data_IF_359925887824
#
_entry.id   IF_359925887824
#
_cell.length_a   1.000
_cell.length_b   1.000
_cell.length_c   1.000
_cell.angle_alpha   90.00
_cell.angle_beta   90.00
_cell.angle_gamma   90.00
#
_symmetry.space_group_name_H-M   'P 1'
#
loop_
_entity.id
_entity.type
_entity.pdbx_description
1 polymer ?
#
# COMPACT_ATOMS: atom_id res chain seq x y z
N UNK A 1 0.62 8.24 -3.55
CA UNK A 1 0.43 6.72 -3.56
C UNK A 1 1.62 5.90 -3.79
N UNK A 2 1.48 4.89 -3.05
CA UNK A 2 1.70 3.48 -3.53
C UNK A 2 1.63 2.62 -4.52
N UNK A 3 2.16 2.80 -5.52
CA UNK A 3 2.23 1.82 -6.44
C UNK A 3 3.02 0.64 -6.87
N UNK A 4 2.55 -0.04 -8.01
CA UNK A 4 3.35 -0.78 -8.37
C UNK A 4 4.66 -0.22 -9.22
N UNK A 5 4.60 0.79 -9.33
CA UNK A 5 6.34 1.48 -9.71
C UNK A 5 6.79 1.88 -8.42
N UNK A 6 6.58 2.17 -7.54
CA UNK A 6 6.73 3.04 -6.59
C UNK A 6 8.49 2.43 -5.99
N UNK A 7 8.57 1.34 -5.57
CA UNK A 7 10.35 0.81 -5.90
C UNK A 7 11.24 1.22 -7.05
N UNK A 8 10.55 1.44 -8.37
CA UNK A 8 11.75 1.76 -9.36
C UNK A 8 11.82 3.48 -9.15
N UNK A 9 10.42 3.99 -9.17
CA UNK A 9 10.60 5.37 -9.65
C UNK A 9 10.33 6.78 -7.97
N UNK A 10 10.32 5.94 -6.76
CA UNK A 10 9.56 6.35 -5.79
C UNK A 10 8.20 6.25 -5.61
N UNK A 11 7.36 7.17 -4.47
CA UNK A 11 6.04 7.30 -4.35
C UNK A 11 5.81 8.50 -5.43
N UNK A 12 3.87 8.16 -5.73
CA UNK A 12 3.22 9.20 -6.68
C UNK A 12 3.56 10.42 -6.29
N UNK A 13 3.83 10.73 -4.84
CA UNK A 13 4.02 12.53 -4.34
C UNK A 13 5.35 12.67 -4.81
N UNK A 14 6.35 11.43 -4.77
CA UNK A 14 7.81 12.16 -5.45
C UNK A 14 7.97 12.80 -6.72
N UNK A 15 7.12 12.33 -7.66
CA UNK A 15 6.48 12.45 -8.64
C UNK A 15 5.52 14.32 -9.08
N UNK A 16 5.05 14.90 -7.75
CA UNK A 16 4.53 15.60 -7.62
C UNK A 16 5.76 17.33 -8.10
N UNK A 17 5.01 17.63 -8.74
CA UNK A 17 5.72 19.16 -9.47
C UNK A 17 5.64 20.19 -8.94
N UNK A 18 3.76 19.97 -8.80
CA UNK A 18 3.11 21.10 -8.13
C UNK A 18 1.74 21.50 -8.58
N UNK A 19 0.63 22.22 -8.10
CA UNK A 19 -0.54 22.11 -7.37
C UNK A 19 -1.05 23.37 -8.01
N UNK A 20 -2.47 23.54 -8.52
CA UNK A 20 -3.25 24.79 -8.23
C UNK A 20 -4.21 24.11 -6.91
N UNK A 21 -4.06 24.93 -6.04
CA UNK A 21 -4.69 25.21 -4.43
C UNK A 21 -5.93 26.47 -4.27
N UNK A 22 -7.36 25.88 -4.15
CA UNK A 22 -7.77 27.15 -3.71
C UNK A 22 -8.00 26.97 -1.75
N UNK A 23 -7.60 27.75 -1.38
CA UNK A 23 -7.22 27.87 0.50
C UNK A 23 -8.95 28.25 0.69
N UNK A 24 -8.55 28.46 2.45
CA UNK A 24 -10.21 28.57 2.78
C UNK A 24 -10.62 29.50 2.86
N UNK A 25 -9.69 31.16 2.42
CA UNK A 25 -10.16 32.48 2.18
C UNK A 25 -10.42 32.84 1.07
N UNK A 26 -10.24 31.31 -0.09
CA UNK A 26 -10.85 32.08 -1.56
C UNK A 26 -9.75 31.93 -2.55
N UNK A 27 -8.29 32.14 -1.91
CA UNK A 27 -7.19 32.75 -2.75
C UNK A 27 -7.26 31.40 -3.63
N UNK A 28 -6.79 31.62 -5.20
CA UNK A 28 -6.21 30.47 -6.06
C UNK A 28 -4.41 30.13 -5.49
N UNK A 29 -3.67 29.75 -5.35
CA UNK A 29 -2.51 29.65 -5.33
C UNK A 29 -1.57 28.72 -6.02
N UNK A 30 -0.89 28.64 -7.00
CA UNK A 30 0.16 28.10 -7.04
C UNK A 30 1.19 27.39 -6.45
N UNK A 31 1.44 26.31 -6.35
CA UNK A 31 2.11 25.36 -5.15
C UNK A 31 2.83 24.50 -5.96
N UNK A 32 4.42 24.83 -5.47
CA UNK A 32 5.84 24.05 -5.99
C UNK A 32 6.52 24.16 -4.87
N UNK A 33 8.20 23.68 -5.24
CA UNK A 33 9.13 23.62 -4.48
C UNK A 33 9.46 25.24 -4.17
N UNK A 34 9.13 26.43 -4.94
CA UNK A 34 9.61 27.57 -5.02
C UNK A 34 8.57 28.65 -4.36
N UNK A 35 6.92 27.91 -4.69
CA UNK A 35 6.01 28.68 -4.26
C UNK A 35 5.09 28.06 -3.09
N UNK A 36 4.89 28.48 -2.00
CA UNK A 36 3.91 28.03 -0.66
C UNK A 36 4.62 26.92 -0.70
N UNK A 37 6.24 26.50 -0.18
CA UNK A 37 7.07 25.33 -0.09
C UNK A 37 6.22 24.26 0.84
N UNK A 38 5.85 25.30 2.19
CA UNK A 38 5.46 24.45 3.29
C UNK A 38 4.04 24.34 3.08
N UNK A 39 3.00 24.50 2.06
CA UNK A 39 2.07 23.60 1.53
C UNK A 39 2.10 22.73 0.33
N UNK A 40 3.28 23.12 -0.57
CA UNK A 40 3.39 21.68 -1.17
C UNK A 40 4.41 20.61 -0.47
N UNK A 41 4.83 20.74 0.61
CA UNK A 41 5.74 19.51 1.41
C UNK A 41 4.11 18.90 2.07
N UNK A 42 3.01 19.43 2.50
CA UNK A 42 2.20 19.01 3.19
C UNK A 42 1.04 18.27 2.49
N UNK A 43 1.02 18.48 0.75
CA UNK A 43 0.08 18.19 -0.06
C UNK A 43 0.98 16.94 -0.61
N UNK A 44 2.26 16.72 -0.35
CA UNK A 44 3.02 15.35 -0.47
C UNK A 44 3.30 14.37 0.50
N UNK A 45 1.52 14.30 1.09
CA UNK A 45 1.67 12.76 2.20
C UNK A 45 0.90 13.06 3.63
N UNK A 46 0.34 14.54 3.50
CA UNK A 46 -0.15 14.81 4.52
C UNK A 46 -1.38 14.64 4.76
N UNK A 47 -1.85 14.12 3.99
CA UNK A 47 -3.76 13.77 3.97
C UNK A 47 -4.39 15.07 3.11
N UNK A 48 -5.66 15.63 3.82
CA UNK A 48 -6.35 15.88 3.16
C UNK A 48 -6.21 17.30 4.51
N UNK A 49 -7.03 18.71 4.26
CA UNK A 49 -7.94 19.46 5.28
C UNK A 49 -6.83 20.61 5.01
N UNK A 50 -6.22 20.61 3.73
CA UNK A 50 -5.27 22.06 3.17
C UNK A 50 -5.60 23.06 2.20
N UNK A 51 -7.17 22.69 1.76
CA UNK A 51 -7.81 23.21 0.99
C UNK A 51 -8.17 22.34 -0.54
N UNK A 52 -8.77 22.95 -1.61
CA UNK A 52 -9.01 22.27 -3.03
C UNK A 52 -8.35 22.47 -3.96
N UNK A 53 -7.79 21.00 -4.09
CA UNK A 53 -6.55 21.11 -4.96
C UNK A 53 -7.33 21.24 -6.41
N UNK A 54 -7.55 21.91 -7.35
CA UNK A 54 -8.22 22.06 -9.02
C UNK A 54 -7.02 21.57 -9.91
N UNK A 55 -5.77 21.65 -9.47
CA UNK A 55 -4.94 20.63 -10.80
C UNK A 55 -3.22 20.43 -10.07
N UNK A 56 -3.34 19.18 -10.80
CA UNK A 56 -1.90 18.41 -10.27
C UNK A 56 -0.97 18.32 -11.56
N UNK A 57 0.08 18.96 -10.98
CA UNK A 57 1.34 18.38 -11.94
C UNK A 57 2.44 17.56 -11.51
N UNK A 58 2.07 16.45 -12.88
CA UNK A 58 3.36 15.45 -12.36
C UNK A 58 4.16 15.00 -13.62
N UNK A 59 5.64 14.75 -12.99
CA UNK A 59 6.41 14.07 -13.96
C UNK A 59 6.08 12.69 -14.15
N UNK A 60 6.24 12.59 -15.71
CA UNK A 60 5.69 10.95 -16.42
C UNK A 60 7.09 10.10 -16.80
N UNK A 61 6.54 9.34 -16.39
CA UNK A 61 8.08 7.72 -16.66
C UNK A 61 7.37 6.83 -18.09
N UNK A 62 8.17 6.68 -18.74
CA UNK A 62 8.32 5.76 -19.62
C UNK A 62 7.93 4.42 -19.39
N UNK A 63 6.74 3.56 -19.60
CA UNK A 63 6.73 2.54 -19.34
C UNK A 63 5.90 2.16 -20.31
N UNK A 64 6.68 1.15 -21.28
CA UNK A 64 5.94 0.50 -22.22
C UNK A 64 5.04 -0.59 -22.13
N UNK A 65 6.11 -1.89 -21.17
CA UNK A 65 5.11 -2.82 -20.92
C UNK A 65 5.68 -3.19 -19.25
N UNK A 66 5.00 -4.36 -19.11
CA UNK A 66 5.54 -4.64 -17.51
C UNK A 66 5.56 -6.28 -17.54
N UNK A 67 6.40 -6.78 -16.92
CA UNK A 67 6.19 -8.42 -16.78
C UNK A 67 5.30 -8.52 -15.42
N UNK A 68 3.78 -9.26 -15.20
CA UNK A 68 2.81 -9.28 -14.72
C UNK A 68 2.95 -11.11 -14.34
N UNK A 69 3.33 -11.62 -12.69
CA UNK A 69 3.70 -12.42 -12.66
C UNK A 69 1.83 -12.94 -11.51
N UNK A 70 1.54 -13.84 -11.48
CA UNK A 70 1.04 -14.16 -10.53
C UNK A 70 0.77 -15.43 -10.26
N UNK A 71 1.14 -16.12 -8.93
CA UNK A 71 1.62 -17.46 -8.55
C UNK A 71 1.12 -17.68 -7.37
N UNK A 72 -0.05 -18.38 -7.34
CA UNK A 72 -1.24 -19.53 -6.10
C UNK A 72 0.02 -20.19 -5.61
N UNK A 73 -0.12 -20.44 -4.06
CA UNK A 73 0.25 -21.51 -3.36
C UNK A 73 -0.24 -21.54 -1.99
N UNK A 74 -0.15 -23.46 -1.49
CA UNK A 74 -0.26 -23.60 -0.33
C UNK A 74 -0.09 -22.77 0.34
N UNK A 75 -1.00 -22.57 1.33
CA UNK A 75 -0.66 -21.69 2.90
C UNK A 75 0.41 -22.34 3.84
N UNK A 76 1.16 -21.99 3.52
CA UNK A 76 2.54 -22.31 4.21
C UNK A 76 3.21 -21.63 5.04
N UNK A 77 3.71 -21.19 5.98
CA UNK A 77 4.27 -20.18 7.40
C UNK A 77 6.28 -20.07 6.62
N UNK A 78 6.55 -20.79 6.53
CA UNK A 78 7.78 -21.09 6.30
C UNK A 78 7.88 -20.62 4.61
N UNK A 79 7.33 -20.70 3.53
CA UNK A 79 7.45 -20.57 2.30
C UNK A 79 6.93 -18.69 2.62
N UNK A 80 5.80 -18.63 3.45
CA UNK A 80 5.27 -16.76 2.98
C UNK A 80 6.86 -16.29 4.01
N UNK A 81 7.16 -16.39 4.95
CA UNK A 81 8.24 -15.69 5.09
C UNK A 81 9.55 -16.07 4.16
N UNK A 82 9.63 -16.93 3.42
CA UNK A 82 11.29 -16.90 2.69
C UNK A 82 10.47 -16.06 1.38
N UNK A 83 8.93 -15.97 0.99
CA UNK A 83 8.66 -15.32 -0.31
C UNK A 83 8.73 -13.68 0.17
N UNK A 84 8.48 -13.73 1.05
CA UNK A 84 8.75 -11.84 1.73
C UNK A 84 10.05 -11.46 1.74
N UNK A 85 10.91 -12.22 1.98
CA UNK A 85 12.31 -12.20 2.63
C UNK A 85 12.97 -12.13 1.48
N UNK A 86 12.47 -13.01 -0.01
CA UNK A 86 13.19 -12.24 -1.13
C UNK A 86 12.64 -11.36 -1.91
N UNK A 87 11.71 -11.28 -1.82
CA UNK A 87 10.87 -9.99 -2.36
C UNK A 87 11.20 -8.09 -2.22
N UNK A 88 11.66 -8.67 -0.58
CA UNK A 88 11.89 -7.38 -0.02
C UNK A 88 13.66 -7.27 -0.42
N UNK A 89 14.79 -7.80 -0.40
CA UNK A 89 15.71 -8.00 -1.53
C UNK A 89 15.85 -7.62 -2.54
N UNK A 90 14.77 -8.12 -3.76
CA UNK A 90 14.49 -8.01 -5.11
C UNK A 90 15.05 -6.57 -5.24
N UNK A 91 15.48 -6.22 -6.71
CA UNK A 91 15.86 -5.28 -7.47
C UNK A 91 15.08 -4.28 -7.79
N UNK A 92 14.96 -3.02 -7.91
CA UNK A 92 13.98 -1.84 -7.54
C UNK A 92 13.70 -2.12 -9.23
N UNK A 93 13.00 -2.32 -9.92
CA UNK A 93 12.28 -2.74 -11.19
C UNK A 93 11.14 -3.37 -10.57
N UNK A 94 11.57 -4.45 -9.72
CA UNK A 94 10.56 -5.30 -9.08
C UNK A 94 9.59 -4.67 -7.82
N UNK A 95 8.48 -4.72 -8.38
CA UNK A 95 7.22 -4.40 -7.16
C UNK A 95 6.22 -5.71 -6.61
N UNK A 96 6.23 -5.72 -5.55
CA UNK A 96 5.29 -7.02 -5.76
C UNK A 96 4.54 -7.12 -4.29
N UNK A 97 3.49 -7.71 -4.29
CA UNK A 97 2.35 -7.65 -3.34
C UNK A 97 2.33 -9.59 -2.71
N UNK A 98 1.93 -9.88 -1.69
CA UNK A 98 1.84 -11.29 -1.35
C UNK A 98 0.51 -10.95 -0.55
N UNK A 99 -0.05 -11.54 -0.69
CA UNK A 99 -1.84 -12.18 0.31
C UNK A 99 -2.00 -13.39 0.88
N UNK A 100 -2.10 -13.50 2.00
CA UNK A 100 -2.57 -14.41 2.50
C UNK A 100 -4.53 -14.23 2.45
N UNK A 101 -5.14 -14.97 1.47
CA UNK A 101 -6.65 -15.22 1.69
C UNK A 101 -7.31 -15.90 1.41
N UNK A 102 -8.43 -16.17 1.47
CA UNK A 102 -9.28 -16.96 1.07
C UNK A 102 -9.42 -16.89 -0.75
N UNK A 103 -9.31 -17.23 -1.70
CA UNK A 103 -9.11 -17.61 -2.94
C UNK A 103 -10.99 -16.82 -3.58
N UNK A 104 -10.80 -15.75 -3.95
CA UNK A 104 -12.59 -15.33 -4.32
C UNK A 104 -12.97 -16.42 -5.28
N UNK A 105 -13.79 -16.43 -5.57
CA UNK A 105 -14.75 -16.87 -6.92
C UNK A 105 -15.33 -16.21 -7.80
N UNK A 106 -13.87 -15.75 -8.65
CA UNK A 106 -13.44 -14.90 -9.89
C UNK A 106 -12.90 -16.05 -11.27
N UNK A 107 -13.50 -15.34 -12.06
CA UNK A 107 -13.77 -16.07 -13.21
C UNK A 107 -12.83 -16.64 -14.23
N UNK A 108 -11.00 -15.77 -13.56
CA UNK A 108 -10.02 -16.18 -14.03
C UNK A 108 -9.18 -17.19 -12.92
N UNK A 109 -9.53 -17.31 -11.98
CA UNK A 109 -9.50 -18.79 -11.18
C UNK A 109 -10.27 -19.97 -11.27
N UNK A 110 -9.47 -21.31 -11.30
CA UNK A 110 -10.32 -22.81 -11.36
C UNK A 110 -11.20 -22.81 -10.25
N UNK A 111 -12.58 -23.25 -10.53
CA UNK A 111 -13.49 -23.49 -9.40
C UNK A 111 -12.56 -24.38 -8.07
N UNK A 112 -11.86 -25.30 -8.71
CA UNK A 112 -11.19 -25.96 -7.31
C UNK A 112 -10.43 -25.03 -5.93
N UNK A 113 -10.01 -24.00 -6.70
CA UNK A 113 -9.21 -22.96 -5.81
C UNK A 113 -10.45 -22.16 -4.98
N UNK A 114 -11.94 -21.86 -5.30
CA UNK A 114 -12.28 -21.14 -4.63
C UNK A 114 -12.85 -21.68 -3.14
N UNK A 115 -13.14 -20.54 -2.60
CA UNK A 115 -12.99 -20.82 -0.96
C UNK A 115 -11.85 -21.69 -0.66
N UNK A 116 -10.57 -21.71 -0.56
CA UNK A 116 -9.54 -22.47 -0.45
C UNK A 116 -8.83 -20.89 0.06
N UNK A 117 -7.97 -21.23 1.34
CA UNK A 117 -7.14 -20.10 1.95
C UNK A 117 -5.82 -20.97 0.84
N UNK A 118 -5.44 -19.31 0.23
CA UNK A 118 -3.83 -19.45 -0.44
C UNK A 118 -3.15 -18.07 -0.26
N UNK A 119 -1.82 -18.65 -0.13
CA UNK A 119 -0.87 -17.49 -0.98
C UNK A 119 -0.76 -16.77 -1.95
N UNK A 120 -1.06 -15.73 -2.30
CA UNK A 120 -0.84 -14.88 -3.72
C UNK A 120 0.25 -14.22 -4.10
N UNK A 121 1.19 -14.48 -4.35
CA UNK A 121 2.30 -13.12 -4.91
C UNK A 121 2.23 -12.84 -6.03
N UNK A 122 1.36 -11.70 -6.58
CA UNK A 122 1.57 -10.52 -7.56
C UNK A 122 3.31 -10.13 -7.51
N UNK A 123 3.56 -9.94 -8.69
CA UNK A 123 5.08 -9.93 -9.04
C UNK A 123 4.56 -8.68 -10.31
N UNK A 124 5.24 -7.64 -10.28
CA UNK A 124 4.73 -6.68 -11.43
C UNK A 124 6.57 -6.10 -11.64
N UNK A 125 7.36 -6.47 -13.18
CA UNK A 125 8.71 -6.12 -13.08
C UNK A 125 8.43 -4.94 -14.14
N UNK A 126 8.95 -3.49 -14.26
CA UNK A 126 9.32 -3.03 -15.20
C UNK A 126 10.62 -3.17 -16.11
N UNK A 127 10.77 -3.17 -16.94
CA UNK A 127 12.41 -3.34 -17.74
C UNK A 127 12.11 -4.36 -18.95
N UNK A 128 13.29 -4.59 -18.68
CA UNK A 128 13.43 -5.88 -20.09
C UNK A 128 12.50 -7.01 -19.33
N UNK A 129 12.17 -7.58 -20.64
CA UNK A 129 11.19 -8.68 -20.17
C UNK A 129 11.88 -9.96 -19.51
N UNK A 130 12.90 -10.42 -20.24
CA UNK A 130 13.61 -11.46 -20.45
C UNK A 130 14.07 -11.85 -18.56
N UNK A 131 14.21 -10.30 -17.84
CA UNK A 131 14.54 -10.53 -16.34
C UNK A 131 13.47 -10.89 -15.56
N UNK A 132 11.94 -10.03 -15.89
CA UNK A 132 10.89 -10.59 -15.39
C UNK A 132 10.58 -12.21 -15.94
N UNK A 133 10.85 -12.81 -16.57
CA UNK A 133 10.85 -14.22 -16.44
C UNK A 133 11.53 -14.68 -16.00
N UNK A 134 12.62 -14.60 -15.65
CA UNK A 134 14.10 -15.14 -14.72
C UNK A 134 13.36 -14.61 -13.46
N UNK A 135 12.69 -13.53 -12.83
CA UNK A 135 12.64 -13.40 -11.59
C UNK A 135 11.25 -13.83 -11.54
N UNK A 136 10.37 -14.17 -12.23
CA UNK A 136 9.08 -15.09 -11.58
C UNK A 136 9.66 -16.46 -11.96
N UNK A 137 10.63 -16.62 -12.50
CA UNK A 137 10.95 -18.38 -12.32
C UNK A 137 11.81 -18.55 -10.61
N UNK A 138 12.42 -18.16 -10.40
CA UNK A 138 12.81 -17.66 -9.21
C UNK A 138 12.00 -17.76 -7.73
N UNK A 139 10.82 -17.01 -7.78
CA UNK A 139 9.81 -16.86 -7.14
C UNK A 139 9.01 -18.70 -7.22
N UNK A 140 8.96 -19.50 -8.66
CA UNK A 140 8.03 -20.31 -9.00
C UNK A 140 9.02 -21.30 -8.34
N UNK A 141 10.39 -21.40 -8.41
CA UNK A 141 11.05 -22.64 -7.91
C UNK A 141 10.93 -22.82 -6.27
N UNK A 142 10.37 -22.01 -5.77
CA UNK A 142 10.38 -21.50 -4.04
C UNK A 142 9.39 -22.78 -3.77
N UNK A 143 8.49 -22.95 -4.02
CA UNK A 143 7.68 -24.34 -3.76
C UNK A 143 6.55 -24.59 -5.47
N UNK A 144 5.62 -25.68 -5.02
CA UNK A 144 4.90 -26.53 -6.08
C UNK A 144 3.75 -25.01 -6.41
N UNK A 145 3.81 -24.66 -7.37
CA UNK A 145 2.69 -23.78 -7.37
C UNK A 145 0.89 -24.27 -7.82
N UNK A 146 -0.09 -23.71 -7.33
CA UNK A 146 -1.37 -24.53 -7.82
C UNK A 146 -1.87 -24.10 -9.08
N UNK A 147 -1.37 -22.89 -8.92
CA UNK A 147 -1.62 -21.75 -10.24
C UNK A 147 -0.55 -21.17 -10.33
N UNK A 148 -0.55 -20.26 -11.47
CA UNK A 148 0.51 -19.51 -12.27
C UNK A 148 0.13 -18.87 -13.50
N UNK A 149 0.07 -17.37 -13.30
CA UNK A 149 -0.18 -16.45 -14.85
C UNK A 149 0.90 -15.66 -14.46
N UNK A 150 1.58 -15.60 -15.80
CA UNK A 150 2.60 -14.97 -16.44
C UNK A 150 2.50 -14.21 -17.74
N UNK A 151 2.45 -12.89 -17.85
CA UNK A 151 2.03 -11.98 -19.23
C UNK A 151 3.04 -10.77 -19.01
N UNK A 152 3.30 -10.62 -20.57
CA UNK A 152 3.91 -8.95 -20.96
C UNK A 152 2.46 -7.93 -21.14
N UNK A 153 2.55 -7.11 -20.23
CA UNK A 153 1.04 -6.47 -20.65
C UNK A 153 1.52 -5.25 -20.38
N UNK A 154 0.25 -4.21 -21.05
CA UNK A 154 0.54 -2.52 -20.70
C UNK A 154 0.85 -2.17 -19.48
N UNK A 155 1.06 -1.28 -18.82
CA UNK A 155 0.97 -1.14 -17.03
C UNK A 155 0.09 -0.82 -16.63
N UNK A 156 -1.35 -0.11 -17.46
CA UNK A 156 -2.78 0.24 -17.27
C UNK A 156 -3.35 -1.39 -16.45
N UNK A 157 -3.00 -2.64 -17.30
CA UNK A 157 -3.64 -4.03 -17.20
C UNK A 157 -3.45 -4.23 -16.10
N UNK A 158 -2.57 -3.81 -14.82
CA UNK A 158 -2.24 -4.21 -13.29
C UNK A 158 -3.66 -3.79 -12.52
N UNK A 159 -4.38 -2.16 -13.38
CA UNK A 159 -5.01 -1.78 -12.71
C UNK A 159 -6.52 -2.08 -13.24
N UNK A 160 -6.42 -3.60 -13.32
CA UNK A 160 -7.67 -3.82 -13.55
C UNK A 160 -9.04 -3.53 -12.78
N UNK A 161 -10.31 -4.26 -13.27
CA UNK A 161 -11.71 -3.77 -12.31
C UNK A 161 -11.26 -4.11 -10.84
N UNK A 162 -10.26 -4.33 -10.26
CA UNK A 162 -10.49 -4.30 -8.59
C UNK A 162 -11.54 -3.25 -8.02
N UNK A 163 -12.38 -3.82 -7.86
CA UNK A 163 -13.38 -3.02 -6.75
C UNK A 163 -14.68 -4.07 -6.35
N UNK A 164 -14.55 -4.06 -5.15
CA UNK A 164 -15.50 -5.14 -4.39
C UNK A 164 -17.41 -3.90 -4.12
N UNK A 165 -18.05 -4.15 -5.44
CA UNK A 165 -18.93 -2.86 -5.81
C UNK A 165 -19.89 -3.61 -4.28
N UNK A 166 -20.54 -2.73 -3.87
CA UNK A 166 -21.72 -2.75 -2.09
C UNK A 166 -20.96 -2.95 -1.18
N UNK A 167 -19.40 -3.78 -1.07
CA UNK A 167 -19.25 -3.98 0.34
C UNK A 167 -18.40 -2.71 0.92
N UNK A 168 -18.67 -2.32 2.32
CA UNK A 168 -17.33 -1.56 3.07
C UNK A 168 -16.30 -2.65 3.45
N UNK A 169 -14.82 -1.91 3.41
CA UNK A 169 -13.82 -2.72 4.09
C UNK A 169 -12.92 -2.23 5.11
N UNK A 170 -13.85 -3.12 6.30
CA UNK A 170 -12.72 -2.69 7.43
C UNK A 170 -10.98 -3.03 7.50
N UNK A 171 -10.07 -2.04 7.57
CA UNK A 171 -8.67 -2.09 7.26
C UNK A 171 -7.75 -1.88 8.63
N UNK A 172 -6.66 -2.60 9.02
CA UNK A 172 -5.62 -2.41 9.71
C UNK A 172 -4.55 -1.80 8.91
N UNK A 173 -3.91 -1.19 9.40
CA UNK A 173 -2.49 -1.02 8.46
C UNK A 173 -1.43 -0.66 9.29
N UNK A 174 -0.16 -0.91 9.12
CA UNK A 174 1.14 -0.97 9.45
C UNK A 174 2.36 -1.06 8.96
N UNK A 175 3.54 -1.00 9.46
CA UNK A 175 4.99 -1.23 8.44
C UNK A 175 5.62 -1.77 9.79
N UNK A 176 6.51 -2.82 9.06
CA UNK A 176 7.71 -3.99 9.46
C UNK A 176 9.24 -3.71 9.00
N UNK A 177 9.77 -4.09 9.81
CA UNK A 177 11.20 -4.15 8.88
C UNK A 177 11.40 -4.98 8.90
N UNK A 178 11.25 -6.41 9.60
CA UNK A 178 11.20 -7.97 9.68
C UNK A 178 10.04 -8.87 9.44
N UNK A 179 9.58 -9.49 8.84
CA UNK A 179 8.91 -10.46 8.84
C UNK A 179 9.38 -11.98 8.69
N UNK A 180 9.43 -12.07 9.91
CA UNK A 180 9.79 -14.34 9.95
C UNK A 180 8.80 -14.66 10.05
N UNK A 181 9.41 -16.15 10.66
CA UNK A 181 8.39 -17.00 10.99
C UNK A 181 7.03 -16.92 11.77
N UNK A 182 7.67 -16.17 12.96
CA UNK A 182 6.21 -16.10 13.33
C UNK A 182 5.32 -15.01 13.45
N UNK A 183 5.55 -14.02 12.69
CA UNK A 183 4.92 -13.01 12.25
C UNK A 183 4.00 -13.92 10.85
N UNK A 184 4.39 -14.67 10.04
CA UNK A 184 4.17 -15.54 8.75
C UNK A 184 3.10 -16.61 9.44
N UNK A 185 3.72 -17.08 10.83
CA UNK A 185 2.72 -18.18 11.08
C UNK A 185 0.89 -17.72 11.62
N UNK A 186 1.32 -16.21 12.09
CA UNK A 186 0.39 -15.86 12.51
C UNK A 186 -1.06 -15.68 11.22
N UNK A 187 -0.32 -15.08 10.05
CA UNK A 187 -0.69 -14.79 9.21
C UNK A 187 -1.54 -15.47 8.06
N UNK A 188 -0.92 -16.78 8.37
CA UNK A 188 -1.70 -18.28 7.73
C UNK A 188 -2.45 -18.42 8.48
N UNK A 189 -2.18 -18.84 10.22
CA UNK A 189 -3.25 -19.18 10.92
C UNK A 189 -4.63 -18.44 10.76
N UNK A 190 -4.60 -17.13 10.87
CA UNK A 190 -5.45 -16.36 10.48
C UNK A 190 -6.67 -17.04 9.58
N UNK A 191 -5.94 -16.68 8.47
CA UNK A 191 -7.11 -17.21 7.48
C UNK A 191 -7.45 -18.62 7.29
N UNK A 192 -6.45 -19.41 7.50
CA UNK A 192 -6.67 -21.04 7.85
C UNK A 192 -8.01 -21.43 9.14
N UNK A 193 -8.06 -20.74 9.86
CA UNK A 193 -8.73 -20.74 10.71
C UNK A 193 -9.76 -20.35 10.66
N UNK A 194 -10.37 -19.89 9.54
CA UNK A 194 -11.49 -19.82 8.90
C UNK A 194 -12.09 -17.95 9.12
N UNK A 195 -11.04 -17.01 9.82
CA UNK A 195 -11.36 -15.85 9.55
C UNK A 195 -11.09 -15.07 8.40
N UNK A 196 -12.47 -14.49 8.21
CA UNK A 196 -13.00 -13.36 7.00
C UNK A 196 -11.95 -12.21 6.40
N UNK A 197 -10.43 -12.96 6.34
CA UNK A 197 -9.45 -11.75 6.47
C UNK A 197 -8.83 -11.87 5.48
N UNK A 198 -8.09 -10.78 4.71
CA UNK A 198 -6.70 -10.86 3.85
C UNK A 198 -5.83 -9.73 4.28
N UNK A 199 -4.53 -10.40 4.62
CA UNK A 199 -3.75 -10.05 4.93
C UNK A 199 -2.76 -9.66 3.76
N UNK A 200 -1.99 -8.41 3.17
CA UNK A 200 -1.54 -8.38 2.50
C UNK A 200 -0.15 -8.03 2.98
N UNK A 201 0.53 -8.07 1.84
CA UNK A 201 2.31 -7.93 2.47
C UNK A 201 2.94 -7.01 0.84
N UNK A 202 3.33 -6.23 1.09
CA UNK A 202 4.16 -5.04 0.16
C UNK A 202 5.56 -4.79 1.02
N UNK A 203 6.31 -5.44 0.19
CA UNK A 203 7.57 -4.66 0.35
C UNK A 203 7.85 -3.56 -0.40
N UNK A 204 8.60 -2.74 0.68
CA UNK A 204 9.15 -1.19 0.45
C UNK A 204 10.41 -1.11 -0.49
N UNK A 205 11.40 0.11 0.06
CA UNK A 205 12.53 -0.03 -0.87
C UNK A 205 12.68 0.70 -1.35
N UNK A 206 13.62 0.71 -2.47
CA UNK A 206 14.29 0.98 -3.28
C UNK A 206 14.02 2.23 -3.39
N UNK A 207 13.74 3.14 -4.64
CA UNK A 207 13.41 4.46 -4.78
C UNK A 207 12.91 5.15 -3.63
N UNK A 208 11.85 4.84 -3.11
CA UNK A 208 10.76 5.36 -1.87
C UNK A 208 12.01 5.46 -0.74
N UNK A 209 12.82 4.77 -0.24
CA UNK A 209 13.92 4.69 0.81
C UNK A 209 15.18 5.29 0.27
N UNK A 210 15.37 5.99 -0.41
CA UNK A 210 16.17 7.14 -1.16
C UNK A 210 15.88 8.43 -1.08
N UNK A 211 14.28 8.79 -0.89
CA UNK A 211 14.02 9.57 -0.82
C UNK A 211 14.09 10.70 1.03
N UNK A 212 14.52 11.52 1.39
CA UNK A 212 14.84 11.86 2.94
C UNK A 212 13.50 11.72 3.74
N UNK A 213 13.43 11.27 4.64
CA UNK A 213 12.14 11.18 5.57
C UNK A 213 11.03 12.27 5.57
N UNK A 214 12.08 13.54 5.77
CA UNK A 214 11.18 14.93 5.87
C UNK A 214 11.43 15.48 4.19
N UNK A 215 11.65 15.28 3.65
CA UNK A 215 11.29 15.84 2.12
C UNK A 215 10.05 15.98 1.81
N UNK A 216 8.86 14.92 2.01
CA UNK A 216 7.42 15.43 2.30
C UNK A 216 6.94 15.00 3.17
N UNK A 217 5.28 14.92 3.48
CA UNK A 217 5.17 14.72 4.64
C UNK A 217 4.72 12.93 5.11
N UNK A 218 4.98 12.57 4.13
CA UNK A 218 5.23 10.77 4.02
C UNK A 218 6.62 10.65 4.67
N UNK A 219 6.16 10.00 6.33
CA UNK A 219 7.72 10.22 6.99
C UNK A 219 8.55 8.42 6.86
N UNK A 220 7.91 7.28 6.52
CA UNK A 220 7.91 5.99 7.19
C UNK A 220 8.53 5.68 5.55
N UNK A 221 9.52 6.66 5.28
CA UNK A 221 10.36 5.94 3.98
C UNK A 221 11.17 5.09 3.95
N UNK A 222 11.83 4.67 5.16
CA UNK A 222 13.29 3.72 5.74
C UNK A 222 11.98 2.03 6.05
N UNK A 223 10.69 1.96 6.33
CA UNK A 223 10.05 0.87 6.12
C UNK A 223 10.49 -0.48 5.51
N UNK A 224 10.41 -1.60 5.68
CA UNK A 224 11.01 -2.31 4.80
C UNK A 224 9.97 -2.83 4.10
N UNK A 225 8.63 -3.04 4.90
CA UNK A 225 7.08 -3.66 4.69
C UNK A 225 6.29 -2.77 5.11
N UNK A 226 5.24 -2.78 4.10
CA UNK A 226 4.04 -2.49 4.67
C UNK A 226 3.12 -3.57 4.71
N UNK A 227 2.36 -3.52 5.84
CA UNK A 227 1.50 -4.63 6.18
C UNK A 227 -0.35 -4.04 6.21
N UNK A 228 -0.96 -4.93 5.60
CA UNK A 228 -2.11 -4.44 5.66
C UNK A 228 -3.29 -5.45 5.97
N UNK A 229 -4.41 -5.80 7.10
CA UNK A 229 -4.83 -6.10 7.24
C UNK A 229 -6.67 -5.87 6.91
N UNK A 230 -7.21 -6.87 6.23
CA UNK A 230 -8.13 -6.36 5.52
C UNK A 230 -9.83 -7.50 5.91
N UNK A 231 -11.03 -7.02 6.27
CA UNK A 231 -12.07 -7.43 6.28
C UNK A 231 -12.65 -7.14 5.42
N UNK A 232 -13.86 -8.07 5.00
CA UNK A 232 -14.94 -7.41 4.01
C UNK A 232 -16.09 -7.00 4.92
N UNK A 233 -16.66 -5.38 4.48
CA UNK A 233 -18.20 -5.90 5.58
C UNK A 233 -19.33 -5.18 4.61
N UNK A 234 -20.40 -5.88 4.54
CA UNK A 234 -21.17 -5.94 3.83
C UNK A 234 -22.46 -4.46 4.24
N UNK A 235 -22.01 -4.50 5.56
CA UNK A 235 -22.31 -3.82 6.51
C UNK A 235 -21.79 -3.11 8.07
N UNK A 236 -22.25 -2.08 8.74
CA UNK A 236 -21.64 -1.46 9.50
C UNK A 236 -21.47 -2.25 10.51
N UNK A 237 -22.74 -3.31 11.29
CA UNK A 237 -22.70 -4.11 11.70
C UNK A 237 -21.57 -5.02 11.78
N UNK A 238 -21.37 -5.58 10.68
CA UNK A 238 -20.36 -6.77 10.14
C UNK A 238 -18.77 -6.16 10.05
N UNK A 239 -18.70 -4.72 9.75
CA UNK A 239 -17.53 -4.12 10.02
C UNK A 239 -16.97 -3.80 11.81
N UNK A 240 -18.22 -3.39 12.43
CA UNK A 240 -17.63 -3.21 13.93
C UNK A 240 -17.25 -4.70 14.78
N UNK A 241 -18.09 -5.44 14.12
CA UNK A 241 -17.84 -7.02 14.63
C UNK A 241 -16.37 -7.75 13.96
N UNK A 242 -15.89 -7.24 13.17
CA UNK A 242 -14.28 -7.59 12.13
C UNK A 242 -13.32 -6.75 13.01
N UNK A 243 -13.76 -5.47 12.88
CA UNK A 243 -12.79 -4.38 13.51
C UNK A 243 -11.67 -5.04 14.73
N UNK A 244 -12.43 -5.72 15.75
CA UNK A 244 -11.13 -5.86 17.10
C UNK A 244 -9.99 -7.36 16.11
N UNK A 245 -10.81 -7.78 15.14
CA UNK A 245 -9.84 -9.09 15.42
C UNK A 245 -8.91 -8.36 13.91
N UNK A 246 -9.39 -7.63 13.32
CA UNK A 246 -8.52 -6.90 12.19
C UNK A 246 -6.95 -6.19 12.50
N UNK A 247 -7.63 -5.02 14.04
CA UNK A 247 -6.88 -4.22 14.37
C UNK A 247 -5.52 -5.35 15.08
N UNK A 248 -6.11 -6.47 16.02
CA UNK A 248 -5.16 -7.57 16.53
C UNK A 248 -4.22 -8.44 15.97
N UNK A 249 -4.54 -8.60 14.56
CA UNK A 249 -3.54 -8.69 13.43
C UNK A 249 -3.04 -8.27 13.27
N UNK A 250 -3.58 -6.80 12.75
CA UNK A 250 -2.34 -5.49 12.41
C UNK A 250 -1.71 -5.59 13.16
N UNK A 251 -1.78 -5.28 14.74
CA UNK A 251 -0.57 -4.66 15.38
C UNK A 251 0.17 -6.33 15.74
N UNK A 252 -0.08 -7.07 16.07
CA UNK A 252 0.59 -8.43 15.37
C UNK A 252 1.75 -8.71 14.37
N UNK A 253 1.59 -8.15 13.18
CA UNK A 253 1.84 -7.77 11.52
C UNK A 253 2.88 -6.80 11.65
N UNK A 254 3.00 -5.85 12.65
CA UNK A 254 3.71 -4.49 12.45
C UNK A 254 4.51 -4.68 13.80
N UNK A 255 5.19 -3.25 13.31
CA UNK A 255 6.59 -3.10 14.09
C UNK A 255 5.97 -1.10 14.80
N UNK A 256 5.42 -1.28 16.47
CA UNK A 256 5.01 -0.26 16.81
C UNK A 256 3.69 0.36 16.00
N UNK A 257 3.45 1.61 16.31
CA UNK A 257 1.49 1.89 15.99
C UNK A 257 1.70 2.41 14.79
N UNK A 258 2.32 3.09 14.29
CA UNK A 258 2.59 3.89 12.83
C UNK A 258 1.70 2.88 11.80
N UNK A 259 1.06 3.27 10.61
CA UNK A 259 0.14 2.62 9.63
C UNK A 259 0.25 3.96 8.41
N UNK A 260 -0.36 3.06 7.15
CA UNK A 260 -0.32 3.93 5.76
C UNK A 260 -1.56 4.80 6.05
N UNK A 261 -1.79 6.06 6.05
CA UNK A 261 -2.74 7.01 6.07
C UNK A 261 -3.63 6.83 5.16
N UNK A 262 -3.47 6.67 3.97
CA UNK A 262 -4.46 5.53 3.33
C UNK A 262 -5.31 4.46 3.62
N UNK A 263 -4.82 3.80 4.23
CA UNK A 263 -5.13 2.88 4.65
C UNK A 263 -5.98 2.66 6.18
N UNK A 264 -5.61 3.71 6.95
CA UNK A 264 -6.08 3.93 8.60
C UNK A 264 -7.10 4.05 8.25
N UNK A 265 -8.26 3.67 9.27
CA UNK A 265 -9.79 4.02 9.76
C UNK A 265 -9.91 5.11 10.04
N UNK A 266 -10.86 5.90 10.23
CA UNK A 266 -11.26 7.22 10.91
C UNK A 266 -11.07 6.53 12.18
N UNK A 267 -10.39 6.66 13.09
CA UNK A 267 -10.42 6.28 14.56
C UNK A 267 -9.70 7.57 15.46
N UNK A 268 -10.11 8.34 16.72
CA UNK A 268 -9.43 9.48 17.00
C UNK A 268 -7.61 9.47 17.23
N UNK A 269 -7.56 8.33 17.01
CA UNK A 269 -6.11 8.43 16.96
C UNK A 269 -5.34 8.22 15.86
N UNK A 270 -5.70 8.34 14.73
CA UNK A 270 -5.59 8.18 13.55
C UNK A 270 -4.63 9.07 12.77
N UNK A 271 -4.35 10.21 13.71
CA UNK A 271 -3.48 11.06 13.23
C UNK A 271 -1.67 10.73 13.48
N UNK A 272 -1.89 10.22 14.98
CA UNK A 272 -0.59 9.68 15.56
C UNK A 272 -0.23 8.71 15.23
N UNK A 273 -1.03 7.84 14.31
CA UNK A 273 -0.64 6.43 14.24
C UNK A 273 -0.32 6.79 12.35
N UNK A 274 -1.12 7.93 11.60
CA UNK A 274 -0.20 8.12 10.13
C UNK A 274 1.13 8.56 10.22
N UNK A 275 1.49 9.70 11.65
CA UNK A 275 2.69 10.69 11.45
C UNK A 275 3.57 10.49 12.77
N UNK A 276 4.43 10.86 12.69
CA UNK A 276 5.69 11.03 13.62
C UNK A 276 5.11 12.61 14.31
N UNK A 277 5.46 12.60 15.67
CA UNK A 277 5.37 13.93 16.14
C UNK A 277 5.96 14.97 15.30
N UNK A 278 7.05 15.41 15.20
CA UNK A 278 7.54 16.36 14.31
C UNK A 278 6.78 16.74 13.10
N UNK A 279 6.20 15.47 12.22
CA UNK A 279 5.59 15.95 11.15
C UNK A 279 4.00 16.37 11.86
N UNK A 280 3.46 16.10 12.44
CA UNK A 280 2.38 16.41 12.69
C UNK A 280 2.09 17.77 13.40
N UNK A 281 3.38 17.88 13.79
CA UNK A 281 3.85 19.88 14.36
C UNK A 281 3.91 20.58 12.95
N UNK A 282 4.38 20.06 12.14
CA UNK A 282 4.71 20.88 10.82
C UNK A 282 3.19 20.68 9.91
N UNK A 283 2.69 20.00 10.01
CA UNK A 283 1.52 20.06 9.29
C UNK A 283 0.12 21.18 9.61
N UNK A 284 0.17 21.05 11.34
CA UNK A 284 -0.75 21.72 12.11
C UNK A 284 -0.27 23.13 11.98
N UNK A 285 1.14 23.41 11.59
CA UNK A 285 1.57 24.51 11.45
C UNK A 285 1.35 25.47 10.14
N UNK A 286 0.84 24.46 9.25
CA UNK A 286 0.49 24.51 7.26
C UNK A 286 -0.89 24.56 7.63
N UNK A 287 -1.68 24.18 8.86
CA UNK A 287 -2.83 24.23 9.01
C UNK A 287 -3.49 25.54 9.17
N UNK A 288 -2.53 25.70 10.23
CA UNK A 288 -2.73 26.75 11.05
C UNK A 288 -2.89 28.06 9.99
N UNK A 289 -1.99 28.08 8.83
CA UNK A 289 -1.45 29.16 7.99
C UNK A 289 -2.45 28.79 6.97
N UNK A 290 -2.84 27.86 6.45
CA UNK A 290 -3.69 27.82 5.42
C UNK A 290 -5.29 27.94 5.24
N UNK A 291 -5.80 27.54 6.10
CA UNK A 291 -6.79 27.25 7.58
C UNK A 291 -7.25 27.74 8.70
N UNK A 292 -6.91 29.04 8.69
CA UNK A 292 -7.00 29.00 10.66
C UNK A 292 -8.73 28.85 10.97
N UNK A 293 -9.52 29.35 9.95
CA UNK A 293 -11.08 28.67 10.40
C UNK A 293 -11.50 27.24 10.67
N UNK A 294 -10.52 26.12 10.25
CA UNK A 294 -10.84 24.66 10.12
C UNK A 294 -11.80 24.51 9.24
N UNK A 295 -12.06 25.72 7.79
CA UNK A 295 -13.62 25.22 7.02
C UNK A 295 -12.89 23.66 6.43
N UNK A 296 -12.22 23.01 5.80
CA UNK A 296 -11.58 22.35 5.35
C UNK A 296 -11.27 21.02 6.53
N UNK A 297 -11.93 20.70 7.34
CA UNK A 297 -12.15 19.22 8.43
C UNK A 297 -11.68 18.36 7.72
N UNK A 298 -10.29 17.48 8.15
CA UNK A 298 -10.02 16.22 8.24
C UNK A 298 -10.58 15.15 8.43
N UNK A 299 -11.35 14.47 7.81
CA UNK A 299 -12.10 13.04 9.17
C UNK A 299 -11.28 12.11 9.73
#
# INVERSE_FOLDING_TARGET
GIGFLSRRYGLTVDDLLGADVVTADGRLLVVDDEHEPDLFWALRGGGGGLGVVTELRFRLHEVASITQGMLFFEPDAGLLAALVGHLSEAADELASMVNVMVAPPVPFLPPELHGRPVIMALLVRSGNPADGERLVGEVRDMAPTLLERVAQVPYTAVLGPFGFKGFGVVTGAGFADEFGPDRAARAVDAVTSGRQVVVNLRPMGGAIARVAPDATAFAHRDRRLMTVVSALAPDQATAELAAPAVDDLSAALSDGPYGYVNFLRALPDAAERAYPAATLQRLAAVKAAYDPGNLFRSR
#
